data_IF_258906336159
#
_entry.id   IF_258906336159
#
_cell.length_a   1.000
_cell.length_b   1.000
_cell.length_c   1.000
_cell.angle_alpha   90.00
_cell.angle_beta   90.00
_cell.angle_gamma   90.00
#
_symmetry.space_group_name_H-M   'P 1'
#
loop_
_entity.id
_entity.type
_entity.pdbx_description
1 polymer ?
#
# COMPACT_ATOMS: atom_id res chain seq x y z
N UNK A 1 6.41 16.08 1.92
CA UNK A 1 6.89 16.01 0.75
C UNK A 1 6.65 13.97 0.60
N UNK A 2 5.78 13.58 0.22
CA UNK A 2 5.48 12.27 0.17
C UNK A 2 7.00 11.45 -0.84
N UNK A 3 7.62 11.11 -0.68
CA UNK A 3 8.46 10.33 -1.35
C UNK A 3 8.37 8.87 -1.84
N UNK A 4 7.11 8.76 -2.56
CA UNK A 4 6.29 7.02 -3.10
C UNK A 4 7.39 7.22 -4.36
N UNK A 5 8.47 6.09 -4.13
CA UNK A 5 8.64 5.63 -5.53
C UNK A 5 7.88 4.38 -5.53
N UNK A 6 7.22 4.23 -6.86
CA UNK A 6 6.26 3.17 -7.89
C UNK A 6 7.41 2.30 -7.89
N UNK A 7 6.75 0.97 -7.92
CA UNK A 7 7.50 -0.24 -8.64
C UNK A 7 6.62 0.01 -10.15
N UNK A 8 7.12 -0.95 -10.99
CA UNK A 8 6.45 -1.53 -12.22
C UNK A 8 4.82 -1.88 -12.39
N UNK A 9 4.64 -2.11 -11.01
CA UNK A 9 3.25 -2.83 -10.61
C UNK A 9 2.14 -2.00 -10.18
N UNK A 10 3.18 -0.20 -10.49
CA UNK A 10 2.41 0.78 -9.65
C UNK A 10 2.13 0.81 -8.38
N UNK A 11 3.08 -0.25 -7.32
CA UNK A 11 2.68 -0.60 -6.15
C UNK A 11 4.59 0.84 -4.92
N UNK A 12 3.82 1.31 -4.30
CA UNK A 12 5.22 2.14 -3.66
C UNK A 12 5.78 1.36 -2.71
N UNK A 13 6.92 1.29 -3.01
CA UNK A 13 7.81 0.21 -2.54
C UNK A 13 8.29 0.93 -1.17
N UNK A 14 7.88 1.86 -0.56
CA UNK A 14 7.98 2.06 0.47
C UNK A 14 6.51 1.97 1.77
N UNK A 15 5.37 1.98 1.16
CA UNK A 15 4.31 1.62 1.92
C UNK A 15 3.37 0.35 1.46
N UNK A 16 3.90 -0.13 0.41
CA UNK A 16 3.17 -1.18 -0.26
C UNK A 16 1.61 -0.97 -0.61
N UNK A 17 1.44 0.36 -0.91
CA UNK A 17 -0.20 0.55 -1.32
C UNK A 17 0.24 1.03 -3.06
N UNK A 18 -0.87 0.53 -3.66
CA UNK A 18 -1.06 0.86 -4.89
C UNK A 18 -1.41 1.43 -4.91
N UNK A 19 -0.88 3.07 -6.06
CA UNK A 19 -1.87 4.11 -6.81
C UNK A 19 -3.21 4.06 -6.75
N UNK A 20 -3.65 3.22 -7.36
CA UNK A 20 -5.40 2.62 -7.15
C UNK A 20 -6.03 3.01 -5.44
N UNK A 21 -5.33 2.28 -4.23
CA UNK A 21 -5.54 2.51 -3.15
C UNK A 21 -5.60 3.51 -2.57
N UNK A 22 -4.39 4.62 -2.93
CA UNK A 22 -3.81 5.65 -2.19
C UNK A 22 -4.64 6.62 -3.06
N UNK A 23 -4.71 7.03 -4.33
CA UNK A 23 -6.09 8.06 -4.78
C UNK A 23 -7.83 7.47 -4.55
N UNK A 24 -7.74 6.11 -4.51
CA UNK A 24 -9.38 5.92 -3.79
C UNK A 24 -9.55 5.96 -2.06
N UNK A 25 -8.73 5.99 -1.64
CA UNK A 25 -8.56 6.14 0.34
C UNK A 25 -9.45 6.86 0.60
N UNK A 26 -9.78 8.02 0.04
CA UNK A 26 -10.25 9.03 0.72
C UNK A 26 -11.94 8.32 0.26
N UNK A 27 -12.32 8.05 -0.39
CA UNK A 27 -13.42 7.43 -1.00
C UNK A 27 -13.81 6.07 -0.25
N UNK A 28 -12.99 5.36 -0.01
CA UNK A 28 -12.91 4.21 0.77
C UNK A 28 -13.81 3.86 2.12
N UNK A 29 -14.98 2.83 2.25
CA UNK A 29 -15.85 3.17 3.44
C UNK A 29 -14.69 1.91 4.79
N UNK A 30 -14.73 1.77 5.29
CA UNK A 30 -13.94 1.43 6.91
C UNK A 30 -13.77 -0.14 6.61
N UNK A 31 -14.49 -0.81 5.98
CA UNK A 31 -14.50 -2.39 5.80
C UNK A 31 -13.56 -2.58 4.34
N UNK A 32 -13.59 -1.21 2.79
CA UNK A 32 -12.44 -1.37 1.99
C UNK A 32 -11.05 -1.00 2.63
N UNK A 33 -11.08 0.19 3.76
CA UNK A 33 -9.61 0.25 4.37
C UNK A 33 -9.06 -0.61 4.86
N UNK A 34 -9.94 -1.46 5.50
CA UNK A 34 -9.41 -3.01 6.58
C UNK A 34 -8.82 -3.92 5.67
N UNK A 35 -9.25 -3.73 4.45
CA UNK A 35 -8.56 -4.97 3.09
C UNK A 35 -8.01 -4.71 2.51
N UNK A 36 -7.73 -3.17 2.31
CA UNK A 36 -6.38 -2.52 1.73
C UNK A 36 -4.93 -2.90 2.55
N UNK A 37 -5.35 -2.20 4.02
CA UNK A 37 -4.41 -2.75 5.00
C UNK A 37 -3.52 -3.99 5.37
N UNK A 38 -4.83 -5.24 5.12
CA UNK A 38 -4.27 -6.50 4.81
C UNK A 38 -3.55 -6.58 4.11
N UNK A 39 -4.13 -6.30 2.65
CA UNK A 39 -3.27 -6.87 1.25
C UNK A 39 -1.64 -6.47 1.43
N UNK A 40 -1.96 -4.40 2.21
CA UNK A 40 -0.18 -4.06 2.17
C UNK A 40 0.27 -4.63 3.09
N UNK A 41 -0.08 -5.43 4.44
CA UNK A 41 0.55 -6.59 5.63
C UNK A 41 1.29 -7.48 4.58
N UNK A 42 0.74 -8.33 3.82
CA UNK A 42 0.80 -9.07 2.87
C UNK A 42 1.47 -9.29 1.67
N UNK A 43 1.83 -7.77 1.43
CA UNK A 43 2.93 -7.92 0.36
C UNK A 43 4.17 -6.68 1.09
N UNK A 44 3.78 -6.52 2.54
CA UNK A 44 5.05 -6.37 3.23
C UNK A 44 5.50 -7.31 3.92
N UNK A 45 5.26 -8.02 4.25
CA UNK A 45 5.94 -9.69 4.24
C UNK A 45 6.26 -10.28 3.55
N UNK A 46 5.39 -10.52 2.24
CA UNK A 46 6.16 -11.08 0.65
C UNK A 46 7.66 -10.35 0.55
N UNK A 47 7.32 -9.29 0.92
CA UNK A 47 8.68 -8.14 0.14
C UNK A 47 9.88 -8.35 1.02
N UNK A 48 9.44 -9.72 2.17
CA UNK A 48 10.55 -9.89 3.17
C UNK A 48 11.51 -7.81 3.61
N UNK A 49 10.83 -7.16 3.22
CA UNK A 49 11.93 -5.69 4.32
C UNK A 49 11.19 -5.58 5.25
N UNK A 50 11.25 -5.94 6.05
CA UNK A 50 11.12 -5.87 7.82
C UNK A 50 11.52 -4.44 7.98
N UNK A 51 11.19 -3.17 7.83
CA UNK A 51 11.51 -2.10 7.79
C UNK A 51 10.96 -1.87 9.58
N UNK A 52 11.97 -2.14 10.79
CA UNK A 52 11.36 -1.80 12.02
C UNK A 52 12.00 -0.75 12.39
#
# INVERSE_FOLDING_TARGET
MSLCCLDDEDVCIGCHRSVKEITAWGRMKHQERKETMQRVAEREQASGRMMR
#
